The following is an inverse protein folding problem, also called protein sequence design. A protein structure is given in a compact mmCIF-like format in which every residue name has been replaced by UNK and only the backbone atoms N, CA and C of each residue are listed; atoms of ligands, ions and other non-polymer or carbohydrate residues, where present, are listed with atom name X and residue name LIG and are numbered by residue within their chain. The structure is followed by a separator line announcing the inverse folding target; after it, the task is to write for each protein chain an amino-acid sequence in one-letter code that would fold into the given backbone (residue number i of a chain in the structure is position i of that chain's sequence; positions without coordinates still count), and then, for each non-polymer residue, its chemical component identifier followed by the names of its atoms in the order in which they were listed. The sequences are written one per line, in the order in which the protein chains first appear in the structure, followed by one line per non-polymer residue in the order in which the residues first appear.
data_IF_650740719038
#
_entry.id   IF_650740719038
#
_cell.length_a   1.000
_cell.length_b   1.000
_cell.length_c   1.000
_cell.angle_alpha   90.00
_cell.angle_beta   90.00
_cell.angle_gamma   90.00
#
_symmetry.space_group_name_H-M   'P 1'
#
loop_
_entity.id
_entity.type
_entity.pdbx_description
1 polymer ?
#
# COMPACT_ATOMS: atom_id res chain seq x y z
N UNK A 1 17.42 -1.11 11.51
CA UNK A 1 17.67 -2.51 10.81
C UNK A 1 16.02 -2.62 9.62
N UNK A 2 16.71 -2.86 8.94
CA UNK A 2 15.60 -2.48 7.30
C UNK A 2 15.72 -4.23 7.12
N UNK A 3 14.36 -4.34 7.13
CA UNK A 3 13.87 -5.83 6.54
C UNK A 3 13.97 -6.23 5.05
N UNK A 4 14.27 -6.78 4.73
CA UNK A 4 14.35 -7.58 3.24
C UNK A 4 12.86 -7.64 3.05
N UNK A 5 12.43 -6.90 2.09
CA UNK A 5 11.08 -7.57 1.24
C UNK A 5 10.91 -7.63 0.02
N UNK A 6 10.33 -8.93 -0.75
CA UNK A 6 10.83 -9.15 -2.00
C UNK A 6 9.58 -8.55 -3.22
N UNK A 7 10.34 -8.51 -4.50
CA UNK A 7 10.40 -7.63 -5.63
C UNK A 7 8.99 -7.28 -6.43
N UNK A 8 7.92 -7.59 -5.55
CA UNK A 8 6.33 -6.90 -6.06
C UNK A 8 5.74 -6.61 -4.86
N UNK A 9 5.77 -6.89 -3.53
CA UNK A 9 5.58 -6.30 -2.47
C UNK A 9 5.59 -4.97 -2.14
N UNK A 10 6.95 -4.79 -2.74
CA UNK A 10 8.10 -3.51 -2.17
C UNK A 10 6.99 -2.36 -3.02
N UNK A 11 6.54 -2.30 -4.11
CA UNK A 11 6.24 -1.33 -5.04
C UNK A 11 5.43 -0.05 -3.96
N UNK A 12 4.07 -0.92 -3.54
CA UNK A 12 3.05 -0.49 -2.97
C UNK A 12 3.58 0.20 -1.35
N UNK A 13 3.95 -0.51 -0.52
CA UNK A 13 4.64 -0.17 0.59
C UNK A 13 5.79 0.71 0.61
N UNK A 14 6.64 0.53 -0.61
CA UNK A 14 7.11 1.39 -0.79
C UNK A 14 7.57 2.53 -1.00
N UNK A 15 6.34 3.02 -2.20
CA UNK A 15 6.19 3.97 -2.75
C UNK A 15 5.20 4.72 -1.32
N UNK A 16 4.56 4.47 -0.76
CA UNK A 16 4.23 4.54 0.86
C UNK A 16 5.39 5.07 1.57
N UNK A 17 5.66 4.10 1.92
CA UNK A 17 6.98 4.45 2.69
C UNK A 17 7.98 5.78 2.23
N UNK A 18 8.78 5.60 1.08
CA UNK A 18 9.08 6.73 0.29
C UNK A 18 8.57 7.98 0.67
N UNK A 19 6.93 8.18 0.30
CA UNK A 19 5.84 9.28 0.33
C UNK A 19 6.51 9.66 1.85
N UNK A 20 6.17 8.75 2.76
CA UNK A 20 6.18 8.97 4.01
C UNK A 20 7.71 9.82 4.61
N UNK A 21 8.74 9.49 3.90
CA UNK A 21 10.09 9.92 3.96
C UNK A 21 9.86 11.37 3.58
N UNK A 22 9.38 11.36 2.45
CA UNK A 22 9.61 12.96 1.82
C UNK A 22 8.59 13.65 2.29
N UNK A 23 7.48 13.30 2.97
CA UNK A 23 6.75 14.76 4.10
C UNK A 23 7.45 14.33 5.00
N UNK A 24 8.83 13.85 5.54
CA UNK A 24 9.79 14.24 6.82
C UNK A 24 8.78 13.54 8.42
N UNK A 25 7.60 12.43 8.25
CA UNK A 25 7.04 11.96 8.77
C UNK A 25 7.94 10.68 9.45
N UNK A 26 9.00 10.71 9.26
CA UNK A 26 9.78 9.43 9.42
C UNK A 26 10.05 9.23 10.87
N UNK A 27 10.59 10.50 11.89
CA UNK A 27 10.33 10.61 12.94
C UNK A 27 8.98 10.06 14.08
N UNK A 28 7.93 10.81 13.60
CA UNK A 28 6.92 10.22 14.18
C UNK A 28 6.22 8.69 13.66
N UNK A 29 6.62 8.37 12.94
CA UNK A 29 6.67 6.89 12.84
C UNK A 29 7.56 6.46 13.28
N UNK A 30 8.58 6.77 14.09
CA UNK A 30 9.47 5.81 15.12
C UNK A 30 9.03 5.60 16.42
N UNK A 31 8.51 6.88 16.87
CA UNK A 31 8.27 8.14 18.10
C UNK A 31 6.80 7.43 18.60
N UNK A 32 6.15 7.65 17.72
CA UNK A 32 4.69 7.75 17.88
C UNK A 32 3.94 6.19 17.23
N UNK A 33 3.61 5.47 18.61
CA UNK A 33 2.67 4.05 17.93
C UNK A 33 1.57 4.22 17.28
N UNK A 34 0.49 5.32 17.51
CA UNK A 34 -0.42 5.05 17.20
C UNK A 34 -0.45 5.60 15.92
N UNK A 35 0.31 6.43 15.54
CA UNK A 35 1.03 6.85 13.99
C UNK A 35 1.76 5.88 13.25
N UNK A 36 2.33 4.91 13.84
CA UNK A 36 2.71 3.57 13.12
C UNK A 36 1.51 2.83 13.09
N UNK A 37 0.66 2.65 13.84
CA UNK A 37 -0.48 1.60 13.68
C UNK A 37 -1.45 2.10 12.86
N UNK A 38 -1.28 3.53 12.39
CA UNK A 38 -2.48 3.85 11.45
C UNK A 38 -1.54 3.75 9.93
N UNK A 39 0.11 3.72 9.52
CA UNK A 39 0.69 3.75 8.83
C UNK A 39 0.04 2.06 8.04
N UNK A 40 0.38 1.11 9.19
CA UNK A 40 0.08 -0.24 9.12
C UNK A 40 -1.53 -0.42 8.74
N UNK A 41 -2.48 0.04 8.97
CA UNK A 41 -4.02 0.05 8.89
C UNK A 41 -4.10 0.21 7.10
N UNK A 42 -3.41 1.44 7.00
CA UNK A 42 -3.47 1.70 5.62
C UNK A 42 -2.61 0.50 4.33
N UNK A 43 -1.71 0.29 4.97
CA UNK A 43 -1.14 -0.63 4.21
C UNK A 43 -1.41 -1.85 3.86
N UNK A 44 -2.29 -2.12 5.38
CA UNK A 44 -3.65 -3.75 5.24
C UNK A 44 -4.55 -3.60 4.10
N UNK A 45 -4.91 -2.34 3.44
CA UNK A 45 -5.83 -2.34 2.18
C UNK A 45 -5.03 -3.27 1.27
N UNK A 46 -3.88 -3.06 0.90
CA UNK A 46 -3.99 -4.28 -0.01
C UNK A 46 -4.23 -5.68 -0.01
N UNK A 47 -4.49 -6.25 1.32
CA UNK A 47 -4.91 -7.51 1.33
C UNK A 47 -5.98 -7.62 1.56
N UNK A 48 -7.10 -6.59 0.97
CA UNK A 48 -8.27 -6.79 1.36
C UNK A 48 -8.89 -7.25 -0.32
N UNK A 49 -10.30 -7.91 -0.60
CA UNK A 49 -10.47 -7.84 -2.40
C UNK A 49 -10.38 -6.58 -2.60
N UNK A 50 -10.15 -7.11 -4.14
CA UNK A 50 -10.20 -5.15 -4.55
C UNK A 50 -11.47 -5.16 -4.94
N UNK A 51 -12.68 -6.04 -5.17
CA UNK A 51 -13.96 -5.18 -4.81
C UNK A 51 -14.69 -4.51 -3.63
N UNK A 52 -13.55 -5.13 -2.52
CA UNK A 52 -14.06 -4.36 -1.43
C UNK A 52 -13.07 -2.78 -0.75
N UNK A 53 -12.12 -3.07 -1.61
CA UNK A 53 -10.67 -2.18 -0.77
C UNK A 53 -11.09 -0.44 -1.37
N UNK A 54 -12.03 -0.30 -2.11
CA UNK A 54 -12.32 1.00 -1.89
C UNK A 54 -13.51 1.61 -1.04
N UNK A 55 -14.35 0.72 -0.36
CA UNK A 55 -15.42 0.57 0.51
C UNK A 55 -14.35 0.72 2.18
N UNK A 56 -13.42 -0.38 2.14
CA UNK A 56 -12.49 -0.33 2.98
C UNK A 56 -11.67 0.81 3.37
N UNK A 57 -11.05 1.43 2.08
CA UNK A 57 -10.61 2.98 2.46
C UNK A 57 -11.39 3.72 2.44
N UNK A 58 -12.55 4.17 2.40
CA UNK A 58 -13.58 4.78 2.62
C UNK A 58 -13.74 4.76 4.33
N UNK A 59 -14.32 3.58 4.74
CA UNK A 59 -14.12 3.50 6.06
C UNK A 59 -12.77 3.90 7.11
N UNK A 60 -11.93 3.73 6.56
CA UNK A 60 -10.63 3.29 7.03
C UNK A 60 -10.32 5.22 7.03
N UNK A 61 -10.95 6.00 6.20
CA UNK A 61 -10.48 7.63 5.95
C UNK A 61 -11.18 8.22 6.97
N UNK A 62 -12.31 7.59 7.23
CA UNK A 62 -13.31 7.89 8.35
C UNK A 62 -13.06 8.48 10.08
N UNK A 63 -12.60 7.01 10.07
CA UNK A 63 -11.56 6.92 11.12
C UNK A 63 -9.83 7.25 11.81
N UNK A 64 -9.38 7.25 10.70
CA UNK A 64 -8.01 8.21 10.87
C UNK A 64 -8.65 9.54 10.54
N UNK A 65 -7.48 10.12 11.75
CA UNK A 65 -7.85 11.56 12.10
C UNK A 65 -6.56 12.64 10.97
N UNK A 66 -6.93 13.75 10.55
CA UNK A 66 -6.46 14.60 10.45
C UNK A 66 -4.73 14.37 9.89
N UNK A 67 -3.92 14.14 11.02
CA UNK A 67 -2.58 13.72 10.93
C UNK A 67 -2.32 13.02 9.66
N UNK A 68 -3.20 11.92 9.37
CA UNK A 68 -2.96 10.67 8.16
C UNK A 68 -4.07 11.66 6.75
N UNK A 69 -4.43 12.88 6.19
CA UNK A 69 -4.76 13.18 5.39
C UNK A 69 -4.18 13.05 3.83
N UNK A 70 -2.43 13.36 4.65
CA UNK A 70 -1.84 13.71 3.32
C UNK A 70 -1.23 12.25 2.15
N UNK A 71 -1.54 11.28 3.53
CA UNK A 71 -1.15 10.08 3.16
C UNK A 71 -2.45 8.96 2.01
N UNK A 72 -3.44 9.62 3.32
CA UNK A 72 -4.78 9.07 2.65
C UNK A 72 -5.24 9.37 1.17
N UNK A 73 -5.15 11.06 0.67
CA UNK A 73 -5.01 11.16 -0.36
C UNK A 73 -4.07 11.30 -1.73
N UNK A 74 -2.79 10.92 -0.89
CA UNK A 74 -1.40 10.30 -2.46
C UNK A 74 -2.38 8.61 -2.12
N UNK A 75 -2.58 7.84 -1.20
CA UNK A 75 -3.15 6.43 -1.64
C UNK A 75 -4.33 6.55 -2.71
N UNK A 76 -5.22 7.46 -2.47
CA UNK A 76 -6.44 7.83 -2.97
C UNK A 76 -5.96 7.94 -4.60
N UNK A 77 -5.00 8.67 -4.83
CA UNK A 77 -4.82 9.33 -6.19
C UNK A 77 -3.77 8.01 -6.68
N UNK A 78 -2.98 7.60 -5.99
CA UNK A 78 -2.49 6.77 -6.62
C UNK A 78 -2.82 5.48 -7.45
N UNK A 79 -3.65 5.24 -6.39
CA UNK A 79 -4.15 3.51 -5.63
C UNK A 79 -5.38 3.02 -6.27
N UNK A 80 -6.48 3.85 -5.70
CA UNK A 80 -8.03 3.75 -5.60
C UNK A 80 -8.57 4.48 -6.25
N UNK A 81 -7.91 5.97 -7.00
CA UNK A 81 -8.71 6.77 -7.60
C UNK A 81 -9.54 7.75 -6.84
N UNK A 82 -9.71 9.16 -7.40
CA UNK A 82 -10.82 9.79 -6.65
C UNK A 82 -12.28 9.77 -7.77
N UNK A 83 -13.11 10.32 -6.69
CA UNK A 83 -14.88 10.17 -6.86
C UNK A 83 -14.87 11.73 -7.72
N UNK A 84 -15.31 11.43 -8.72
CA UNK A 84 -15.02 13.21 -9.77
C UNK A 84 -17.15 13.57 -9.10
N UNK A 85 -17.23 14.77 -9.45
CA UNK A 85 -18.53 15.01 -9.19
C UNK A 85 -19.48 14.42 -9.96
N UNK A 86 -19.35 13.86 -10.92
CA UNK A 86 -20.41 13.21 -11.79
C UNK A 86 -20.86 11.52 -10.79
N UNK A 87 -19.97 11.34 -10.19
CA UNK A 87 -20.20 10.25 -8.96
C UNK A 87 -19.01 9.01 -9.76
N UNK A 88 -18.20 9.12 -10.75
CA UNK A 88 -17.23 8.58 -11.52
C UNK A 88 -16.05 8.29 -10.79
N UNK A 89 -15.42 6.86 -10.84
CA UNK A 89 -13.66 7.38 -10.18
C UNK A 89 -12.92 7.20 -10.97
N UNK A 90 -12.00 8.45 -10.84
CA UNK A 90 -10.73 8.28 -11.81
C UNK A 90 -10.25 7.09 -11.62
N UNK A 91 -9.28 7.25 -12.87
CA UNK A 91 -8.63 5.58 -13.02
C UNK A 91 -7.24 5.71 -11.83
N UNK A 92 -7.02 4.95 -11.11
CA UNK A 92 -5.96 4.94 -10.31
C UNK A 92 -4.68 4.85 -11.45
N UNK A 93 -3.50 5.45 -10.69
CA UNK A 93 -2.23 5.32 -11.43
C UNK A 93 -1.30 4.04 -11.59
N UNK A 94 -2.38 2.86 -10.94
CA UNK A 94 -1.79 1.73 -10.17
C UNK A 94 -3.10 0.95 -10.20
N UNK A 95 -3.61 0.18 -11.24
CA UNK A 95 -4.55 -0.69 -10.97
C UNK A 95 -4.66 -1.61 -9.77
N UNK A 96 -5.83 -2.22 -8.97
CA UNK A 96 -5.58 -3.27 -7.97
C UNK A 96 -4.89 -4.15 -8.68
N UNK A 97 -4.91 -4.90 -9.48
CA UNK A 97 -3.99 -6.13 -10.04
C UNK A 97 -2.73 -6.07 -10.07
N UNK A 98 -2.23 -4.52 -9.83
CA UNK A 98 -0.51 -4.42 -9.85
C UNK A 98 0.00 -5.12 -7.90
N UNK A 99 -0.81 -4.09 -7.29
CA UNK A 99 -0.58 -3.93 -5.72
C UNK A 99 -0.90 -4.75 -4.91
N UNK A 100 -2.70 -5.26 -5.18
CA UNK A 100 -3.27 -6.16 -4.60
C UNK A 100 -2.63 -7.29 -4.27
N UNK A 101 -2.73 -7.86 -3.09
CA UNK A 101 -2.15 -9.42 -2.49
C UNK A 101 -3.64 -10.05 -2.20
N UNK A 102 -4.51 -10.31 -2.26
CA UNK A 102 -5.39 -11.12 -1.80
C UNK A 102 -5.81 -12.02 -2.25
N UNK A 103 -5.58 -11.95 -3.96
CA UNK A 103 -5.77 -13.23 -4.60
C UNK A 103 -4.33 -14.17 -4.16
N UNK A 104 -3.08 -13.80 -3.90
CA UNK A 104 -2.22 -14.69 -3.74
C UNK A 104 -1.91 -14.92 -2.31
N UNK A 105 -2.37 -14.33 -1.41
CA UNK A 105 -2.44 -14.29 0.02
C UNK A 105 -3.38 -16.05 0.39
N UNK A 106 -4.38 -15.77 -0.48
CA UNK A 106 -5.65 -16.74 -0.92
C UNK A 106 -5.76 -18.57 -1.44
N UNK A 107 -4.73 -17.89 -2.49
CA UNK A 107 -4.29 -19.26 -3.10
C UNK A 107 -3.12 -19.92 -2.79
N UNK A 108 -2.62 -19.21 -1.30
CA UNK A 108 -1.37 -20.16 -0.87
C UNK A 108 -0.04 -20.43 -1.91
N UNK A 109 0.02 -19.06 -2.45
CA UNK A 109 1.02 -19.18 -4.20
C UNK A 109 2.31 -18.96 -2.65
N UNK A 110 3.21 -20.00 -2.15
CA UNK A 110 4.13 -20.63 -1.77
C UNK A 110 5.21 -20.32 -2.62
N UNK A 111 6.41 -19.24 -2.58
CA UNK A 111 7.35 -18.77 -3.06
C UNK A 111 8.01 -19.91 -4.31
N UNK A 112 7.00 -19.95 -5.19
CA UNK A 112 7.92 -20.96 -6.64
C UNK A 112 7.95 -20.24 -7.73
N UNK A 113 8.48 -19.46 -7.45
CA UNK A 113 9.74 -19.13 -8.71
C UNK A 113 10.77 -18.14 -8.97
N UNK A 114 11.53 -18.07 -7.99
CA UNK A 114 13.20 -18.07 -7.75
C UNK A 114 13.67 -18.63 -8.62
N UNK A 115 13.68 -19.01 -9.69
CA UNK A 115 14.64 -19.48 -10.72
C UNK A 115 15.07 -18.59 -11.75
N UNK A 116 14.66 -17.49 -11.61
CA UNK A 116 15.50 -15.77 -12.31
C UNK A 116 15.94 -15.28 -11.79
N UNK A 117 16.13 -15.05 -10.41
CA UNK A 117 17.23 -14.74 -9.33
C UNK A 117 18.17 -16.07 -8.93
N UNK A 118 18.61 -17.41 -9.26
CA UNK A 118 19.04 -18.10 -8.96
C UNK A 118 20.41 -17.68 -10.36
N UNK A 119 20.25 -17.04 -11.35
CA UNK A 119 20.95 -16.72 -12.31
C UNK A 119 22.17 -15.59 -11.72
N UNK A 120 21.63 -14.61 -11.26
CA UNK A 120 22.31 -13.65 -10.69
C UNK A 120 23.37 -13.67 -9.26
N UNK A 121 23.37 -14.32 -8.92
CA UNK A 121 24.04 -15.29 -7.63
C UNK A 121 25.71 -15.81 -8.55
N UNK A 122 25.88 -15.64 -9.29
CA UNK A 122 27.20 -15.61 -10.00
C UNK A 122 27.52 -14.36 -11.74
N UNK A 123 28.11 -13.46 -11.22
CA UNK A 123 29.16 -13.27 -11.55
C UNK A 123 29.93 -12.01 -10.37
#
# INVERSE_FOLDING_TARGET
MLFPFTTKYTSTIAGMINNMMTQGLQKQYKDDIDFAHGIHKIAALAFIHPDEVTDAFTQLRTHLGDTFQSMLDYFEDNYIGRIRANGSRTRPLFAAEFWNVHERTKNLQMRTNNSAEAWNRRI
#
